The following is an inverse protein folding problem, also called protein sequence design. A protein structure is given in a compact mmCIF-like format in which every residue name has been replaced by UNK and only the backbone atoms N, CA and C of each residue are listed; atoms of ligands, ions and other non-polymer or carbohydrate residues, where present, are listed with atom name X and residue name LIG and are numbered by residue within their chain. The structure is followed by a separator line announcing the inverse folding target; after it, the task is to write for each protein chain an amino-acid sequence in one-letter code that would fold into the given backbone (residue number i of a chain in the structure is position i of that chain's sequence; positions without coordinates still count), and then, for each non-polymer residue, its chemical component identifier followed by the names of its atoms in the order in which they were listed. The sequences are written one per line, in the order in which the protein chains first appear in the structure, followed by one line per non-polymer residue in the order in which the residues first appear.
data_IF_221213461933
#
_entry.id   IF_221213461933
#
_cell.length_a   1.000
_cell.length_b   1.000
_cell.length_c   1.000
_cell.angle_alpha   90.00
_cell.angle_beta   90.00
_cell.angle_gamma   90.00
#
_symmetry.space_group_name_H-M   'P 1'
#
loop_
_entity.id
_entity.type
_entity.pdbx_description
1 polymer ?
#
# COMPACT_ATOMS: atom_id res chain seq x y z
N UNK A 1 8.88 -24.72 39.88
CA UNK A 1 8.89 -23.99 38.64
C UNK A 1 8.92 -22.60 38.17
N UNK A 2 10.09 -22.14 38.00
CA UNK A 2 10.22 -20.41 38.05
C UNK A 2 9.49 -19.89 36.55
N UNK A 3 8.82 -19.46 36.72
CA UNK A 3 7.60 -18.72 35.50
C UNK A 3 8.70 -17.59 34.72
N UNK A 4 8.99 -17.23 35.22
CA UNK A 4 10.45 -15.26 35.46
C UNK A 4 11.58 -16.60 33.92
N UNK A 5 12.08 -17.48 34.31
CA UNK A 5 12.60 -18.31 33.57
C UNK A 5 12.45 -18.26 32.21
N UNK A 6 11.38 -19.10 32.32
CA UNK A 6 10.74 -19.55 31.06
C UNK A 6 10.03 -18.01 30.07
N UNK A 7 9.98 -16.81 30.70
CA UNK A 7 9.56 -15.92 29.66
C UNK A 7 11.51 -15.49 29.61
N UNK A 8 12.17 -15.31 30.27
CA UNK A 8 13.62 -15.38 30.20
C UNK A 8 14.37 -15.46 28.74
N UNK A 9 14.31 -17.06 28.93
CA UNK A 9 14.38 -17.82 27.43
C UNK A 9 13.72 -17.92 26.25
N UNK A 10 12.32 -17.34 26.76
CA UNK A 10 11.68 -16.77 25.29
C UNK A 10 12.56 -15.61 24.45
N UNK A 11 12.33 -14.50 25.76
CA UNK A 11 13.17 -13.03 25.32
C UNK A 11 14.59 -13.57 24.71
N UNK A 12 15.37 -14.17 25.07
CA UNK A 12 16.54 -14.28 24.54
C UNK A 12 16.68 -15.00 23.27
N UNK A 13 16.09 -16.44 23.33
CA UNK A 13 15.85 -17.25 22.05
C UNK A 13 14.86 -17.17 20.87
N UNK A 14 14.18 -15.89 21.41
CA UNK A 14 12.85 -15.47 19.67
C UNK A 14 13.22 -14.38 19.66
N UNK A 15 14.20 -13.37 20.03
CA UNK A 15 14.57 -12.10 19.38
C UNK A 15 15.41 -11.90 18.49
N UNK A 16 16.72 -12.96 18.38
CA UNK A 16 17.64 -12.60 17.24
C UNK A 16 17.26 -13.00 16.23
N UNK A 17 16.24 -14.06 15.72
CA UNK A 17 16.05 -15.08 14.13
C UNK A 17 15.27 -14.12 13.72
N UNK A 18 14.39 -12.66 14.22
CA UNK A 18 13.87 -12.38 13.52
C UNK A 18 13.92 -10.93 13.24
N UNK A 19 14.93 -10.79 13.00
CA UNK A 19 16.13 -9.63 12.91
C UNK A 19 17.02 -9.84 11.67
N UNK A 20 17.35 -11.10 11.35
CA UNK A 20 17.89 -11.56 10.35
C UNK A 20 17.20 -11.61 8.93
N UNK A 21 16.87 -10.43 8.56
CA UNK A 21 16.22 -10.28 7.52
C UNK A 21 15.44 -11.16 6.50
N UNK A 22 14.51 -11.28 6.27
CA UNK A 22 13.21 -11.84 5.40
C UNK A 22 13.32 -9.94 4.74
N UNK A 23 13.08 -10.12 3.32
CA UNK A 23 12.53 -8.97 2.87
C UNK A 23 11.45 -8.22 3.54
N UNK A 24 11.30 -6.48 4.08
CA UNK A 24 10.03 -6.56 4.97
C UNK A 24 8.67 -6.52 4.01
N UNK A 25 8.06 -6.67 4.72
CA UNK A 25 6.39 -7.44 4.53
C UNK A 25 6.03 -6.19 3.62
N UNK A 26 6.86 -5.29 4.02
CA UNK A 26 5.90 -4.12 3.01
C UNK A 26 6.62 -4.14 1.38
N UNK A 27 8.30 -4.39 1.41
CA UNK A 27 8.43 -4.71 0.33
C UNK A 27 7.90 -5.96 -0.91
N UNK A 28 7.63 -6.95 0.42
CA UNK A 28 7.20 -7.97 -0.45
C UNK A 28 5.39 -7.24 -0.62
N UNK A 29 4.79 -7.14 -0.17
CA UNK A 29 3.56 -6.31 -1.07
C UNK A 29 3.94 -5.12 -1.99
N UNK A 30 4.86 -4.80 -1.72
CA UNK A 30 5.06 -3.57 -3.00
C UNK A 30 5.37 -4.11 -4.02
N UNK A 31 6.32 -5.18 -4.00
CA UNK A 31 6.90 -5.94 -5.14
C UNK A 31 5.54 -6.93 -5.97
N UNK A 32 4.51 -6.49 -5.01
CA UNK A 32 3.37 -7.72 -6.03
C UNK A 32 2.21 -6.80 -6.46
N UNK A 33 1.80 -5.93 -5.69
CA UNK A 33 1.60 -4.41 -6.97
C UNK A 33 2.34 -3.39 -7.76
N UNK A 34 3.70 -4.16 -8.18
CA UNK A 34 4.14 -3.35 -8.90
C UNK A 34 4.22 -4.68 -10.07
N UNK A 35 4.44 -6.06 -9.88
CA UNK A 35 4.23 -7.09 -11.31
C UNK A 35 2.48 -6.88 -11.42
N UNK A 36 1.69 -6.61 -10.50
CA UNK A 36 0.24 -6.74 -11.22
C UNK A 36 -0.05 -5.61 -12.09
N UNK A 37 0.41 -4.17 -11.60
CA UNK A 37 0.57 -2.82 -12.45
C UNK A 37 1.33 -3.09 -13.91
N UNK A 38 2.32 -4.03 -13.93
CA UNK A 38 3.45 -3.84 -15.04
C UNK A 38 2.72 -4.98 -16.34
N UNK A 39 2.00 -5.97 -15.56
CA UNK A 39 0.75 -6.91 -16.22
C UNK A 39 -0.23 -6.51 -16.78
N UNK A 40 -0.83 -5.42 -15.98
CA UNK A 40 -2.01 -4.15 -16.61
C UNK A 40 -1.38 -2.91 -17.29
N UNK A 41 0.00 -2.95 -17.43
CA UNK A 41 0.68 -2.12 -18.42
C UNK A 41 1.43 -2.62 -20.07
N UNK A 42 1.59 -3.82 -19.82
CA UNK A 42 1.79 -4.58 -21.19
C UNK A 42 1.06 -3.94 -22.28
N UNK A 43 1.94 -3.29 -22.92
CA UNK A 43 1.47 -2.69 -24.50
C UNK A 43 1.04 -1.15 -24.29
N UNK A 44 1.07 -0.06 -23.07
CA UNK A 44 0.11 0.70 -22.88
C UNK A 44 1.19 1.69 -22.73
N UNK A 45 1.44 3.00 -22.78
CA UNK A 45 2.64 4.06 -22.71
C UNK A 45 2.21 4.11 -20.97
N UNK A 46 3.31 4.20 -19.93
CA UNK A 46 3.03 4.13 -18.62
C UNK A 46 1.75 5.45 -18.06
N UNK A 47 0.70 4.78 -16.95
CA UNK A 47 -0.78 5.66 -16.81
C UNK A 47 0.12 6.75 -15.86
N UNK A 48 -0.03 7.92 -15.97
CA UNK A 48 0.57 8.83 -15.21
C UNK A 48 -0.39 9.73 -14.38
N UNK A 49 -0.14 10.24 -13.18
CA UNK A 49 -0.85 10.92 -12.24
C UNK A 49 -0.92 12.58 -12.75
N UNK A 50 -1.74 12.90 -13.68
CA UNK A 50 -1.88 14.57 -14.48
C UNK A 50 -2.06 15.51 -13.73
N UNK A 51 -3.29 15.27 -12.66
CA UNK A 51 -4.31 15.87 -12.10
C UNK A 51 -4.56 15.52 -10.98
N UNK A 52 -5.10 16.14 -9.69
CA UNK A 52 -6.14 15.75 -8.51
C UNK A 52 -6.46 16.77 -8.42
N UNK A 53 -8.02 16.54 -8.51
CA UNK A 53 -8.74 17.89 -8.28
C UNK A 53 -9.72 17.26 -7.25
N UNK A 54 -10.17 18.39 -6.57
CA UNK A 54 -11.66 18.14 -4.89
C UNK A 54 -12.82 18.82 -5.62
N UNK A 55 -13.34 18.55 -5.28
CA UNK A 55 -14.64 18.81 -5.72
C UNK A 55 -15.30 18.69 -4.77
N UNK A 56 -15.81 19.75 -3.82
CA UNK A 56 -17.01 20.06 -2.71
C UNK A 56 -18.53 20.29 -3.15
N UNK A 57 -19.45 19.38 -2.69
CA UNK A 57 -20.52 19.34 -3.48
C UNK A 57 -21.77 19.30 -1.90
N UNK A 58 -22.92 19.10 -1.87
CA UNK A 58 -23.74 19.30 -1.34
C UNK A 58 -25.24 18.69 -1.61
N UNK A 59 -25.11 17.28 -2.49
CA UNK A 59 -26.09 16.75 -2.57
C UNK A 59 -27.44 16.28 -1.98
N UNK A 60 -28.56 16.85 -1.42
CA UNK A 60 -29.48 16.08 -0.88
C UNK A 60 -29.14 16.66 0.54
N UNK A 61 -28.42 18.18 0.73
CA UNK A 61 -28.05 18.49 1.89
C UNK A 61 -26.96 17.73 2.46
N UNK A 62 -26.46 16.52 1.68
CA UNK A 62 -25.18 15.96 2.48
C UNK A 62 -23.76 16.49 2.00
N UNK A 63 -23.21 16.97 2.88
CA UNK A 63 -21.91 17.30 2.38
C UNK A 63 -20.59 16.23 1.95
N UNK A 64 -20.19 16.32 0.55
CA UNK A 64 -19.82 15.02 -0.09
C UNK A 64 -18.01 15.98 -0.38
N UNK A 65 -17.28 15.14 -0.05
CA UNK A 65 -15.97 15.50 -0.84
C UNK A 65 -15.40 14.37 -1.50
N UNK A 66 -15.29 15.02 -2.73
CA UNK A 66 -15.21 14.02 -4.20
C UNK A 66 -13.86 14.23 -4.70
N UNK A 67 -12.96 13.37 -4.89
CA UNK A 67 -11.50 13.23 -5.14
C UNK A 67 -11.61 12.80 -7.01
N UNK A 68 -11.40 13.78 -8.03
CA UNK A 68 -11.24 13.42 -9.13
C UNK A 68 -9.48 13.24 -9.36
N UNK A 69 -9.21 12.13 -10.37
CA UNK A 69 -8.05 11.86 -10.39
C UNK A 69 -8.12 11.93 -11.86
N UNK A 70 -7.40 13.07 -12.74
CA UNK A 70 -6.91 12.89 -14.54
C UNK A 70 -5.53 12.24 -14.33
N UNK A 71 -5.41 11.11 -15.78
CA UNK A 71 -4.00 10.40 -15.81
C UNK A 71 -3.63 11.34 -17.04
N UNK A 72 -2.68 10.87 -17.64
CA UNK A 72 -1.84 11.00 -18.81
C UNK A 72 -2.90 10.21 -20.20
N UNK A 73 -3.90 9.12 -19.54
CA UNK A 73 -4.30 8.82 -20.99
C UNK A 73 -5.89 9.53 -21.43
N UNK A 74 -5.99 9.84 -22.29
CA UNK A 74 -6.98 10.71 -22.59
C UNK A 74 -8.51 9.54 -22.51
N UNK A 75 -9.26 10.03 -21.47
CA UNK A 75 -10.13 9.70 -21.00
C UNK A 75 -10.51 8.59 -19.93
N UNK A 76 -9.31 8.18 -19.62
CA UNK A 76 -8.96 7.72 -18.12
C UNK A 76 -8.80 8.41 -17.04
N UNK A 77 -9.95 8.54 -16.26
CA UNK A 77 -10.47 9.44 -14.96
C UNK A 77 -10.98 8.40 -13.70
N UNK A 78 -10.46 9.07 -12.77
CA UNK A 78 -10.58 8.27 -11.10
C UNK A 78 -11.42 9.27 -10.38
#
# INVERSE_FOLDING_TARGET
MNRREAIRSLSFAGGASLLASPPSLAGVLASKSDALYAQALRGTAPVKIRDIKTILTAPNHIRLVVAKVETTEAGLVG
#
